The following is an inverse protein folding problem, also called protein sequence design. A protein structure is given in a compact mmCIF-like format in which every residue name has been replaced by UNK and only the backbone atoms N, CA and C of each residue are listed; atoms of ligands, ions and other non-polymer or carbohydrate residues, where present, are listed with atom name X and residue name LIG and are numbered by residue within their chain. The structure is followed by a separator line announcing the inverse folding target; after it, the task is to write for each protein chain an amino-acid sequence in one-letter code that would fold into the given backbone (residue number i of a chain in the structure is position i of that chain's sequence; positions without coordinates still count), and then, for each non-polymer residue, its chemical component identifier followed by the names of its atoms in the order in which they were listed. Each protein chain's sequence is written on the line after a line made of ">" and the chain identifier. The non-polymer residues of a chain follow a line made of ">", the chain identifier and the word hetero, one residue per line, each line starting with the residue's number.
data_IF_607005443456
#
_entry.id   IF_607005443456
#
_cell.length_a   1.000
_cell.length_b   1.000
_cell.length_c   1.000
_cell.angle_alpha   90.00
_cell.angle_beta   90.00
_cell.angle_gamma   90.00
#
_symmetry.space_group_name_H-M   'P 1'
#
loop_
_entity.id
_entity.type
_entity.pdbx_description
1 polymer ?
#
# COMPACT_ATOMS: atom_id res chain seq x y z
N UNK A 1 63.73 -0.40 29.20
CA UNK A 1 62.71 -1.13 28.73
C UNK A 1 61.82 -0.13 29.33
N UNK A 2 61.81 0.95 30.16
CA UNK A 2 60.83 2.03 31.15
C UNK A 2 60.73 3.45 30.03
N UNK A 3 61.17 2.98 28.69
CA UNK A 3 60.98 4.59 27.57
C UNK A 3 60.03 3.71 26.71
N UNK A 4 59.89 2.42 26.36
CA UNK A 4 59.24 2.06 25.32
C UNK A 4 57.51 1.79 25.38
N UNK A 5 57.12 1.77 27.25
CA UNK A 5 56.03 1.95 27.85
C UNK A 5 55.01 2.72 27.52
N UNK A 6 55.83 4.36 27.71
CA UNK A 6 55.67 5.58 28.13
C UNK A 6 55.10 5.87 26.56
N UNK A 7 55.80 5.74 25.15
CA UNK A 7 55.56 5.53 24.00
C UNK A 7 54.80 4.62 23.50
N UNK A 8 54.45 3.46 23.75
CA UNK A 8 52.87 2.81 23.62
C UNK A 8 51.65 3.34 24.07
N UNK A 9 51.95 3.79 25.62
CA UNK A 9 50.86 4.43 26.24
C UNK A 9 50.20 6.03 25.89
N UNK A 10 50.95 6.84 24.85
CA UNK A 10 51.15 7.33 24.54
C UNK A 10 50.50 7.61 22.95
N UNK A 11 51.08 6.33 22.14
CA UNK A 11 49.92 6.04 20.66
C UNK A 11 48.99 5.32 20.97
N UNK A 12 48.48 4.35 22.01
CA UNK A 12 47.17 3.89 22.20
C UNK A 12 46.34 5.02 22.94
N UNK A 13 46.56 5.90 23.69
CA UNK A 13 45.72 7.19 23.97
C UNK A 13 45.39 8.07 22.66
N UNK A 14 46.38 8.13 21.58
CA UNK A 14 46.07 9.46 20.53
C UNK A 14 45.27 8.41 19.62
N UNK A 15 45.84 6.79 19.67
CA UNK A 15 44.39 5.95 19.00
C UNK A 15 43.14 6.05 19.74
N UNK A 16 43.17 6.08 20.48
CA UNK A 16 41.77 5.92 21.49
C UNK A 16 40.68 6.59 21.20
N UNK A 17 41.59 8.29 21.32
CA UNK A 17 40.86 9.73 21.19
C UNK A 17 40.15 9.99 20.09
N UNK A 18 41.09 9.34 18.47
CA UNK A 18 40.90 9.24 17.21
C UNK A 18 40.03 8.50 17.08
N UNK A 19 39.17 7.52 17.69
CA UNK A 19 37.74 6.41 17.54
C UNK A 19 37.19 7.63 18.55
N UNK A 20 37.22 7.80 19.38
CA UNK A 20 36.06 8.17 20.44
C UNK A 20 35.82 9.45 19.31
N UNK A 21 36.17 10.07 18.22
CA UNK A 21 36.02 11.41 17.27
C UNK A 21 34.97 10.75 16.44
N UNK A 22 35.24 10.10 15.66
CA UNK A 22 34.73 9.22 15.27
C UNK A 22 33.00 8.88 15.20
N UNK A 23 32.78 8.58 17.01
CA UNK A 23 31.56 7.71 16.71
C UNK A 23 30.31 8.86 16.87
N UNK A 24 30.38 10.01 16.91
CA UNK A 24 29.28 10.81 16.72
C UNK A 24 29.20 11.09 15.43
N UNK A 25 29.89 10.75 14.84
CA UNK A 25 30.16 11.11 12.98
C UNK A 25 29.11 9.81 12.26
N UNK A 26 29.30 8.29 12.66
CA UNK A 26 28.69 7.55 12.22
C UNK A 26 27.35 7.13 12.99
N UNK A 27 27.00 7.93 14.47
CA UNK A 27 25.54 8.15 14.44
C UNK A 27 24.83 9.19 14.07
N UNK A 28 25.13 10.18 13.58
CA UNK A 28 24.62 11.05 12.71
C UNK A 28 24.26 11.04 11.29
N UNK A 29 25.37 10.01 10.56
CA UNK A 29 25.38 9.61 9.79
C UNK A 29 24.11 8.36 9.40
N UNK A 30 23.64 7.83 10.32
CA UNK A 30 23.06 6.84 10.39
C UNK A 30 21.41 7.21 10.88
N UNK A 31 21.69 8.80 11.74
CA UNK A 31 20.28 9.27 12.18
C UNK A 31 19.45 9.97 10.79
N UNK A 32 20.24 10.38 9.58
CA UNK A 32 19.84 11.03 8.49
C UNK A 32 19.20 10.12 8.01
N UNK A 33 20.42 8.97 7.40
CA UNK A 33 19.57 7.75 6.53
C UNK A 33 18.00 7.13 7.40
N UNK A 34 18.11 6.91 8.30
CA UNK A 34 16.74 6.28 8.58
C UNK A 34 15.92 7.27 8.60
N UNK A 35 15.64 8.43 8.93
CA UNK A 35 14.75 9.24 8.86
C UNK A 35 14.34 9.97 6.82
N UNK A 36 15.33 9.51 5.87
CA UNK A 36 14.64 9.68 4.42
C UNK A 36 14.24 8.31 4.44
N UNK A 37 14.97 7.03 5.08
CA UNK A 37 13.80 5.73 5.08
C UNK A 37 12.22 5.78 5.25
N UNK A 38 12.14 6.50 6.36
CA UNK A 38 10.77 6.78 7.11
C UNK A 38 9.77 7.57 6.30
N UNK A 39 10.67 9.19 5.26
CA UNK A 39 9.92 9.76 4.70
C UNK A 39 9.72 8.98 3.06
N UNK A 40 10.87 7.66 2.68
CA UNK A 40 10.33 6.88 1.77
C UNK A 40 8.75 6.50 2.40
N UNK A 41 8.49 5.84 2.78
CA UNK A 41 7.45 5.02 3.42
C UNK A 41 6.14 5.86 3.75
N UNK A 42 6.41 6.83 4.24
CA UNK A 42 5.53 8.00 4.44
C UNK A 42 5.01 8.66 3.10
N UNK A 43 5.70 9.06 2.06
CA UNK A 43 5.41 9.14 0.57
C UNK A 43 4.69 8.34 0.14
N UNK A 44 5.42 6.86 -0.06
CA UNK A 44 4.87 6.24 -0.74
C UNK A 44 3.11 5.44 -0.76
N UNK A 45 2.78 5.81 0.66
CA UNK A 45 1.77 5.32 1.40
C UNK A 45 0.73 6.50 0.84
N UNK A 46 0.88 7.86 0.81
CA UNK A 46 0.32 8.98 0.75
C UNK A 46 0.04 9.35 -1.14
N UNK A 47 1.11 8.38 -1.62
CA UNK A 47 0.96 8.88 -3.07
C UNK A 47 -0.02 7.69 -3.43
N UNK A 48 0.11 6.52 -2.94
CA UNK A 48 -0.93 4.73 -3.14
C UNK A 48 -2.70 5.08 -2.87
N UNK A 49 -2.31 6.54 -1.73
CA UNK A 49 -3.71 6.44 -0.88
C UNK A 49 -4.68 7.05 -2.26
N UNK A 50 -3.94 8.88 -2.60
CA UNK A 50 -3.93 9.54 -3.79
C UNK A 50 -4.64 8.63 -4.96
N UNK A 51 -4.13 7.67 -5.57
CA UNK A 51 -4.77 6.86 -6.83
C UNK A 51 -6.42 6.28 -5.92
N UNK A 52 -5.96 5.19 -5.06
CA UNK A 52 -7.88 5.20 -4.59
C UNK A 52 -9.05 5.83 -4.73
N UNK A 53 -8.57 7.17 -4.17
CA UNK A 53 -9.85 7.77 -4.64
C UNK A 53 -9.84 8.42 -5.99
N UNK A 54 -9.70 8.14 -6.76
CA UNK A 54 -9.77 7.94 -8.27
C UNK A 54 -10.26 6.58 -8.51
N UNK A 55 -10.00 5.72 -8.10
CA UNK A 55 -10.29 3.93 -7.99
C UNK A 55 -10.93 3.69 -7.80
N UNK A 56 -12.02 4.25 -6.64
CA UNK A 56 -13.18 3.38 -6.11
C UNK A 56 -14.07 3.90 -6.68
N UNK A 57 -14.39 5.27 -7.79
CA UNK A 57 -15.30 4.91 -8.37
C UNK A 57 -15.26 4.31 -9.52
N UNK A 58 -14.64 3.39 -9.84
CA UNK A 58 -14.09 2.95 -11.19
C UNK A 58 -14.36 1.40 -10.94
N UNK A 59 -14.15 0.80 -9.36
CA UNK A 59 -14.25 -1.03 -9.29
C UNK A 59 -15.72 -0.95 -8.76
N UNK A 60 -16.48 -0.85 -10.08
CA UNK A 60 -17.79 -1.59 -9.49
C UNK A 60 -17.78 -3.23 -9.38
N UNK A 61 -18.09 -3.62 -8.17
CA UNK A 61 -17.65 -4.89 -7.74
C UNK A 61 -17.69 -6.24 -8.51
N UNK A 62 -16.72 -7.16 -8.73
CA UNK A 62 -17.31 -8.77 -8.87
C UNK A 62 -17.87 -8.73 -10.19
N UNK A 63 -18.00 -7.98 -10.98
CA UNK A 63 -18.56 -8.28 -12.58
C UNK A 63 -17.24 -8.40 -13.43
N UNK A 64 -16.74 -8.00 -13.30
CA UNK A 64 -15.00 -7.74 -13.60
C UNK A 64 -13.93 -9.10 -13.01
N UNK A 65 -14.82 -10.71 -13.20
CA UNK A 65 -13.87 -11.64 -13.16
C UNK A 65 -12.57 -11.86 -13.88
N UNK A 66 -12.48 -11.17 -14.98
CA UNK A 66 -11.41 -10.64 -15.73
C UNK A 66 -10.01 -10.32 -15.03
N UNK A 67 -10.22 -8.96 -13.98
CA UNK A 67 -9.58 -8.06 -13.43
C UNK A 67 -8.45 -8.53 -12.66
N UNK A 68 -8.88 -10.17 -12.11
CA UNK A 68 -7.89 -11.02 -10.69
C UNK A 68 -6.87 -10.84 -11.79
N UNK A 69 -6.52 -11.64 -13.03
CA UNK A 69 -5.58 -11.77 -13.87
C UNK A 69 -4.69 -10.71 -14.12
N UNK A 70 -5.09 -9.75 -14.73
CA UNK A 70 -4.50 -8.54 -14.90
C UNK A 70 -4.51 -7.40 -13.63
N UNK A 71 -4.63 -7.55 -12.38
CA UNK A 71 -4.19 -6.74 -11.48
C UNK A 71 -2.86 -6.25 -11.35
N UNK A 72 -2.00 -8.08 -11.22
CA UNK A 72 -0.65 -7.03 -11.71
C UNK A 72 0.36 -6.63 -12.91
N UNK A 73 -0.56 -6.50 -13.99
CA UNK A 73 -0.56 -5.88 -15.04
C UNK A 73 -0.85 -3.93 -14.62
N UNK A 74 -1.81 -3.94 -14.35
CA UNK A 74 -2.33 -2.75 -14.15
C UNK A 74 -2.31 -1.78 -13.12
N UNK A 75 -0.86 -2.28 -12.15
CA UNK A 75 0.02 -1.49 -11.25
C UNK A 75 0.55 -0.20 -11.62
N UNK A 76 -0.25 0.85 -11.10
CA UNK A 76 0.41 2.09 -11.88
C UNK A 76 2.18 2.45 -11.46
N UNK A 77 2.92 2.53 -12.45
CA UNK A 77 4.01 2.84 -11.74
C UNK A 77 4.52 3.66 -11.25
N UNK A 78 5.35 3.90 -9.87
CA UNK A 78 5.82 5.25 -9.03
C UNK A 78 6.16 6.38 -9.94
N UNK A 79 5.52 7.34 -9.98
CA UNK A 79 6.23 8.46 -10.34
C UNK A 79 7.14 8.85 -10.37
N UNK A 80 8.39 8.76 -11.67
CA UNK A 80 9.52 9.01 -11.56
C UNK A 80 10.13 10.73 -10.59
N UNK A 81 9.33 11.59 -10.89
CA UNK A 81 9.56 12.53 -10.31
C UNK A 81 10.12 12.42 -8.67
N UNK A 82 9.63 11.14 -8.01
CA UNK A 82 9.95 10.82 -6.48
C UNK A 82 11.32 10.39 -6.44
N UNK A 83 11.71 9.16 -7.25
CA UNK A 83 12.96 8.85 -7.09
C UNK A 83 14.21 9.35 -7.74
N UNK A 84 13.62 10.25 -8.71
CA UNK A 84 15.27 11.10 -9.09
C UNK A 84 15.50 11.95 -8.20
N UNK A 85 17.32 11.50 -8.28
CA UNK A 85 18.26 12.50 -6.89
C UNK A 85 17.70 11.58 -5.46
N UNK A 86 17.32 11.13 -5.15
CA UNK A 86 17.11 9.79 -4.46
C UNK A 86 18.33 8.79 -4.22
N UNK A 87 18.52 8.15 -2.68
CA UNK A 87 19.12 7.39 -2.44
C UNK A 87 18.91 5.93 -2.96
N UNK A 88 19.82 5.15 -3.27
CA UNK A 88 19.33 3.51 -3.46
C UNK A 88 18.48 3.48 -2.25
N UNK A 89 18.62 3.36 -1.24
CA UNK A 89 17.43 2.69 0.06
C UNK A 89 16.65 3.46 -0.26
N UNK A 90 16.50 4.73 -0.16
CA UNK A 90 15.35 5.52 -0.37
C UNK A 90 14.33 5.36 -1.61
N UNK A 91 15.38 4.73 -2.71
CA UNK A 91 14.20 4.27 -3.83
C UNK A 91 13.91 2.42 -3.55
N UNK A 92 14.40 1.79 -3.11
CA UNK A 92 14.46 0.83 -2.69
C UNK A 92 13.24 0.54 -1.64
N UNK A 93 13.38 1.28 -0.23
CA UNK A 93 12.27 1.05 0.69
C UNK A 93 10.82 2.03 -0.06
N UNK A 94 11.15 2.86 -1.07
CA UNK A 94 9.64 3.65 -1.47
C UNK A 94 9.36 2.55 -2.47
N UNK A 95 9.79 1.79 -3.13
CA UNK A 95 9.34 1.26 -4.11
C UNK A 95 8.71 -0.16 -3.53
N UNK A 96 9.46 -0.94 -2.62
CA UNK A 96 8.62 -1.84 -1.85
C UNK A 96 7.63 -1.87 -0.68
N UNK A 97 7.20 -0.34 0.15
CA UNK A 97 6.27 -0.01 0.29
C UNK A 97 4.90 0.23 -0.67
N UNK A 98 4.81 0.89 -1.58
CA UNK A 98 4.50 1.23 -2.73
C UNK A 98 3.49 -0.21 -3.57
N UNK A 99 4.54 -0.87 -3.71
CA UNK A 99 3.89 -2.31 -4.24
C UNK A 99 3.42 -2.62 -2.46
N UNK A 100 3.55 -3.35 -2.24
CA UNK A 100 3.28 -3.98 -0.71
C UNK A 100 1.50 -3.40 -0.26
N UNK A 101 1.85 -1.87 -0.51
CA UNK A 101 0.51 -1.28 -0.18
C UNK A 101 -0.50 -0.82 -1.17
N UNK A 102 -0.34 -0.99 -2.60
CA UNK A 102 -1.08 -1.64 -3.46
C UNK A 102 -1.64 -2.33 -3.98
N UNK A 103 -0.89 -3.50 -3.20
CA UNK A 103 -1.55 -5.27 -3.45
C UNK A 103 -2.41 -5.17 -2.33
N UNK A 104 -2.26 -4.76 -1.04
CA UNK A 104 -3.30 -5.05 0.22
C UNK A 104 -4.49 -4.04 0.08
N UNK A 105 -4.48 -3.24 -0.49
CA UNK A 105 -5.59 -2.35 -0.79
C UNK A 105 -6.56 -2.97 -2.23
N UNK A 106 -5.95 -3.28 -3.18
CA UNK A 106 -6.30 -3.87 -4.52
C UNK A 106 -7.03 -5.80 -3.76
N UNK A 107 -6.50 -5.83 -2.86
CA UNK A 107 -7.53 -7.09 -2.29
C UNK A 107 -8.61 -7.02 -1.55
N UNK A 108 -8.82 -5.69 -0.35
CA UNK A 108 -9.67 -4.74 0.81
C UNK A 108 -10.68 -4.77 -0.44
N UNK A 109 -10.06 -3.83 -1.64
CA UNK A 109 -11.47 -3.24 -2.61
C UNK A 109 -12.25 -4.07 -3.08
N UNK A 110 -11.15 -5.16 -3.81
CA UNK A 110 -12.17 -6.43 -4.12
C UNK A 110 -13.24 -7.26 -3.39
N UNK A 111 -12.60 -7.23 -1.95
CA UNK A 111 -13.51 -8.00 -1.25
C UNK A 111 -14.84 -7.12 -0.87
N UNK A 112 -14.77 -5.61 -0.60
CA UNK A 112 -15.58 -4.74 -0.61
C UNK A 112 -16.70 -5.08 -1.65
N UNK A 113 -15.92 -4.78 -2.75
CA UNK A 113 -16.80 -5.21 -3.98
C UNK A 113 -17.63 -5.71 -4.62
N UNK A 114 -17.16 -6.62 -3.68
CA UNK A 114 -18.17 -8.26 -4.08
C UNK A 114 -18.83 -8.52 -2.87
N UNK A 115 -19.03 -7.88 -1.94
CA UNK A 115 -20.12 -8.07 -0.71
C UNK A 115 -20.82 -7.21 -0.87
N UNK A 116 -20.71 -6.37 -1.55
CA UNK A 116 -21.28 -4.76 -2.19
C UNK A 116 -22.25 -5.20 -3.60
N UNK A 117 -22.17 -5.80 -4.09
CA UNK A 117 -22.54 -5.93 -5.31
C UNK A 117 -23.46 -7.32 -5.05
N UNK A 118 -22.92 -8.67 -4.30
CA UNK A 118 -23.77 -9.35 -3.79
C UNK A 118 -25.01 -8.97 -2.82
N UNK A 119 -25.08 -8.51 -2.12
CA UNK A 119 -25.40 -7.51 -1.55
C UNK A 119 -26.67 -7.07 -2.38
N UNK A 120 -26.53 -5.56 -3.30
CA UNK A 120 -27.18 -5.74 -4.39
C UNK A 120 -28.31 -6.66 -5.24
N UNK A 121 -27.38 -7.69 -5.38
CA UNK A 121 -27.82 -8.70 -6.12
C UNK A 121 -29.21 -9.41 -5.56
N UNK A 122 -28.78 -9.31 -4.19
CA UNK A 122 -29.93 -10.43 -3.02
C UNK A 122 -31.01 -9.39 -2.99
N UNK A 123 -31.11 -7.63 -2.87
CA UNK A 123 -32.70 -7.22 -2.96
C UNK A 123 -32.86 -7.02 -4.63
N UNK A 124 -31.87 -7.30 -5.18
CA UNK A 124 -32.80 -6.89 -6.14
C UNK A 124 -34.07 -8.00 -6.42
N UNK A 125 -32.93 -9.34 -6.37
CA UNK A 125 -33.55 -10.49 -6.58
C UNK A 125 -35.23 -10.99 -5.28
N UNK A 126 -35.60 -10.22 -4.31
CA UNK A 126 -36.14 -10.42 -3.57
C UNK A 126 -37.60 -9.30 -3.73
N UNK A 127 -37.05 -8.19 -4.62
CA UNK A 127 -38.04 -7.20 -5.29
C UNK A 127 -38.32 -7.39 -6.09
N UNK A 128 -37.80 -8.45 -7.09
CA UNK A 128 -38.21 -8.91 -8.83
C UNK A 128 -39.06 -9.65 -8.53
N UNK A 129 -38.79 -11.02 -7.25
CA UNK A 129 -39.71 -12.11 -6.83
C UNK A 129 -40.94 -11.56 -6.01
N UNK A 130 -41.01 -10.62 -5.72
CA UNK A 130 -42.23 -9.98 -5.02
C UNK A 130 -43.45 -9.38 -5.67
N UNK A 131 -42.60 -8.83 -6.62
CA UNK A 131 -43.21 -8.09 -8.09
C UNK A 131 -44.23 -9.12 -9.21
N UNK A 132 -43.17 -10.12 -9.56
CA UNK A 132 -43.89 -11.32 -9.89
C UNK A 132 -44.78 -12.05 -9.20
N UNK A 133 -44.82 -12.25 -7.98
CA UNK A 133 -45.71 -13.04 -7.16
C UNK A 133 -47.09 -11.98 -7.24
N UNK A 134 -46.95 -10.88 -7.00
CA UNK A 134 -48.37 -9.88 -6.88
C UNK A 134 -48.70 -9.95 -8.74
N UNK A 135 -47.65 -9.48 -9.83
CA UNK A 135 -48.37 -9.93 -10.87
C UNK A 135 -48.97 -11.26 -11.19
N UNK A 136 -48.44 -12.25 -10.98
CA UNK A 136 -49.13 -13.19 -11.07
C UNK A 136 -50.34 -13.62 -10.16
N UNK A 137 -50.55 -12.94 -9.11
CA UNK A 137 -51.90 -13.13 -8.52
C UNK A 137 -53.10 -12.27 -8.89
N UNK A 138 -52.61 -11.00 -9.57
CA UNK A 138 -53.33 -10.26 -10.57
C UNK A 138 -53.62 -10.91 -11.61
N UNK A 139 -52.69 -11.39 -12.24
CA UNK A 139 -53.28 -11.88 -13.22
C UNK A 139 -54.34 -13.54 -13.16
N UNK A 140 -54.01 -14.01 -11.99
CA UNK A 140 -55.14 -15.12 -11.76
C UNK A 140 -56.29 -15.05 -11.51
N UNK A 141 -56.28 -13.76 -10.74
CA UNK A 141 -57.77 -12.92 -10.26
C UNK A 141 -58.92 -12.29 -11.58
N UNK A 142 -57.77 -12.17 -12.32
CA UNK A 142 -58.45 -11.28 -13.96
C UNK A 142 -59.36 -12.61 -14.46
N UNK A 143 -58.24 -14.43 -14.45
CA UNK A 143 -58.75 -15.49 -14.55
C UNK A 143 -60.05 -15.85 -14.35
N UNK A 144 -60.68 -15.23 -13.17
CA UNK A 144 -61.54 -15.88 -12.67
C UNK A 144 -62.58 -15.08 -12.72
N UNK A 145 -62.64 -13.55 -13.48
CA UNK A 145 -63.98 -13.20 -13.35
C UNK A 145 -64.35 -13.27 -15.09
N UNK A 146 -65.96 -13.60 -14.65
CA UNK A 146 -66.24 -14.55 -16.26
C UNK A 146 -66.97 -13.76 -17.80
#
# INVERSE_FOLDING_TARGET
>A
MKGDEKLLKKSISLFLSTILLLIPLIINAQETENEEIAKAIAQANADVESYLVIAEWKSCGCFDLGSFGNAYKNIPPPDPSRLIGKSLEYVEAYTKTYHEKIQSLQETNYIIGCIGAASIGVVLYFVIRKVTRFLDDCASDFKILP
#
